data_IF_632219363409
#
_entry.id   IF_632219363409
#
_cell.length_a   1.000
_cell.length_b   1.000
_cell.length_c   1.000
_cell.angle_alpha   90.00
_cell.angle_beta   90.00
_cell.angle_gamma   90.00
#
_symmetry.space_group_name_H-M   'P 1'
#
loop_
_entity.id
_entity.type
_entity.pdbx_description
1 polymer ?
#
# COMPACT_ATOMS: atom_id res chain seq x y z
N UNK A 1 -9.80 50.04 59.38
CA UNK A 1 -10.73 49.01 58.80
C UNK A 1 -10.67 49.60 57.47
N UNK A 2 -9.94 48.81 56.90
CA UNK A 2 -10.17 49.28 55.54
C UNK A 2 -11.63 48.99 54.42
N UNK A 3 -12.52 49.80 54.04
CA UNK A 3 -13.69 49.44 53.59
C UNK A 3 -13.07 48.85 51.82
N UNK A 4 -13.57 47.62 51.73
CA UNK A 4 -13.68 47.09 50.39
C UNK A 4 -14.85 47.90 49.55
N UNK A 5 -14.10 48.55 48.60
CA UNK A 5 -14.77 49.15 47.61
C UNK A 5 -15.38 47.60 46.98
N UNK A 6 -16.72 47.48 47.04
CA UNK A 6 -18.19 46.48 46.16
C UNK A 6 -17.77 47.11 44.99
N UNK A 7 -16.63 46.01 44.41
CA UNK A 7 -17.03 46.53 42.75
C UNK A 7 -17.88 46.15 41.89
N UNK A 8 -18.84 47.08 41.43
CA UNK A 8 -19.85 46.85 40.58
C UNK A 8 -19.78 46.25 39.47
N UNK A 9 -20.50 44.58 39.75
CA UNK A 9 -20.61 43.16 38.61
C UNK A 9 -21.11 43.60 37.38
N UNK A 10 -21.49 44.47 37.31
CA UNK A 10 -22.10 44.98 36.08
C UNK A 10 -21.11 45.87 35.05
N UNK A 11 -21.10 46.65 35.92
CA UNK A 11 -19.85 47.61 35.04
C UNK A 11 -18.28 46.55 34.62
N UNK A 12 -17.85 45.21 35.19
CA UNK A 12 -16.94 44.72 35.28
C UNK A 12 -17.64 43.92 33.77
N UNK A 13 -19.01 43.48 33.66
CA UNK A 13 -19.37 42.92 32.84
C UNK A 13 -19.18 43.68 31.69
N UNK A 14 -19.98 44.97 31.44
CA UNK A 14 -20.00 45.82 30.44
C UNK A 14 -18.24 46.08 29.96
N UNK A 15 -17.50 46.65 30.65
CA UNK A 15 -16.06 46.69 30.23
C UNK A 15 -15.35 45.40 29.17
N UNK A 16 -15.93 44.07 30.26
CA UNK A 16 -15.40 43.20 29.60
C UNK A 16 -15.78 42.78 28.34
N UNK A 17 -17.37 43.57 27.94
CA UNK A 17 -17.91 42.68 26.89
C UNK A 17 -17.05 43.90 25.89
N UNK A 18 -16.75 45.06 25.70
CA UNK A 18 -16.15 46.35 25.18
C UNK A 18 -14.92 45.61 24.58
N UNK A 19 -14.20 45.52 25.90
CA UNK A 19 -12.77 44.75 25.00
C UNK A 19 -12.87 43.62 24.45
N UNK A 20 -13.75 42.84 24.86
CA UNK A 20 -14.05 41.15 23.96
C UNK A 20 -14.12 41.98 22.52
N UNK A 21 -15.22 42.85 22.25
CA UNK A 21 -15.66 43.33 20.81
C UNK A 21 -14.31 44.38 20.34
N UNK A 22 -13.68 45.06 20.84
CA UNK A 22 -12.34 46.24 20.38
C UNK A 22 -11.49 44.98 20.14
N UNK A 23 -11.17 43.77 21.10
CA UNK A 23 -10.01 42.75 20.32
C UNK A 23 -10.84 42.30 19.30
N UNK A 24 -11.88 41.82 18.82
CA UNK A 24 -12.51 41.11 17.54
C UNK A 24 -12.19 42.30 16.80
N UNK A 25 -12.74 43.37 16.80
CA UNK A 25 -12.50 44.18 15.58
C UNK A 25 -10.56 44.48 15.57
N UNK A 26 -9.82 44.76 15.99
CA UNK A 26 -8.71 44.81 15.76
C UNK A 26 -8.17 43.72 15.51
N UNK A 27 -8.42 42.63 15.58
CA UNK A 27 -7.91 41.40 15.08
C UNK A 27 -8.69 41.19 13.19
N UNK A 28 -9.78 41.39 13.25
CA UNK A 28 -10.21 41.40 11.87
C UNK A 28 -10.15 42.15 10.72
N UNK A 29 -9.24 43.81 11.49
CA UNK A 29 -8.65 44.70 10.29
C UNK A 29 -7.74 44.16 9.17
N UNK A 30 -6.94 42.90 9.29
CA UNK A 30 -6.14 42.46 8.36
C UNK A 30 -7.13 42.19 7.58
N UNK A 31 -7.93 41.43 7.77
CA UNK A 31 -9.40 40.54 6.64
C UNK A 31 -9.32 41.77 5.76
N UNK A 32 -9.47 42.90 5.70
CA UNK A 32 -10.25 43.82 5.17
C UNK A 32 -8.98 44.85 4.33
N UNK A 33 -7.91 43.94 4.49
CA UNK A 33 -6.55 44.17 3.43
C UNK A 33 -6.87 43.60 1.99
N UNK A 34 -5.84 44.50 0.74
CA UNK A 34 -6.07 43.46 -0.42
C UNK A 34 -4.68 43.05 -0.41
N UNK A 35 -4.45 41.37 -0.16
CA UNK A 35 -3.47 41.04 -0.52
C UNK A 35 -2.60 40.62 -1.80
N UNK A 36 -2.99 40.87 -2.74
CA UNK A 36 -2.84 41.00 -3.73
C UNK A 36 -1.76 41.45 -4.16
N UNK A 37 -1.17 42.76 -3.68
CA UNK A 37 -0.06 43.39 -4.22
C UNK A 37 0.98 42.77 -3.11
N UNK A 38 0.83 41.93 -2.52
CA UNK A 38 2.57 40.97 -1.88
C UNK A 38 2.49 40.02 -2.90
N UNK A 39 2.02 39.48 -3.67
CA UNK A 39 1.88 37.81 -4.16
C UNK A 39 3.59 38.20 -4.38
N UNK A 40 3.94 38.69 -5.27
CA UNK A 40 5.32 38.47 -5.70
C UNK A 40 6.30 38.16 -4.44
N UNK A 41 6.29 38.61 -3.52
CA UNK A 41 6.59 38.93 -2.40
C UNK A 41 6.73 37.24 -1.86
N UNK A 42 5.20 37.03 -1.62
CA UNK A 42 4.94 35.30 -1.05
C UNK A 42 5.35 34.50 -2.00
N UNK A 43 5.54 34.82 -3.31
CA UNK A 43 6.23 33.73 -4.03
C UNK A 43 7.42 33.54 -3.86
N UNK A 44 8.12 34.53 -3.70
CA UNK A 44 9.51 34.82 -3.68
C UNK A 44 10.27 34.02 -2.35
N UNK A 45 9.35 34.37 -1.33
CA UNK A 45 9.62 33.44 -0.07
C UNK A 45 9.37 32.15 0.38
N UNK A 46 8.19 31.78 -0.34
CA UNK A 46 7.54 30.51 0.00
C UNK A 46 9.15 29.60 -1.06
N UNK A 47 9.16 30.00 -1.82
CA UNK A 47 10.46 29.34 -3.10
C UNK A 47 11.77 29.42 -2.07
N UNK A 48 12.01 30.44 -1.40
CA UNK A 48 13.34 30.49 -0.69
C UNK A 48 13.56 29.34 0.06
N UNK A 49 12.11 29.69 1.28
CA UNK A 49 12.11 29.24 2.28
C UNK A 49 11.48 27.42 2.50
N UNK A 50 10.94 26.99 1.13
CA UNK A 50 10.12 25.97 1.20
C UNK A 50 10.74 25.27 0.03
N UNK A 51 11.91 25.69 -1.01
CA UNK A 51 12.12 25.25 -2.29
C UNK A 51 11.21 24.53 -2.78
N UNK A 52 9.50 25.39 -2.91
CA UNK A 52 8.61 24.75 -3.38
C UNK A 52 8.65 26.09 -4.50
N UNK A 53 8.47 26.38 -5.63
CA UNK A 53 8.27 27.22 -7.03
C UNK A 53 6.68 27.58 -7.04
N UNK A 54 6.59 28.55 -6.41
CA UNK A 54 4.85 29.10 -5.60
C UNK A 54 4.42 29.75 -6.99
N UNK A 55 3.70 29.28 -7.55
CA UNK A 55 2.43 30.07 -8.53
C UNK A 55 1.48 30.51 -8.61
N UNK A 56 0.76 31.93 -7.93
CA UNK A 56 -0.60 32.04 -7.38
C UNK A 56 -1.11 32.80 -8.70
N UNK A 57 -2.53 31.83 -8.86
CA UNK A 57 -3.64 32.25 -9.89
C UNK A 57 -4.72 32.68 -9.79
N UNK A 58 -4.83 32.71 -7.81
CA UNK A 58 -6.34 33.32 -7.72
C UNK A 58 -5.69 34.43 -6.65
N UNK A 59 -7.37 34.78 -5.80
CA UNK A 59 -6.89 36.07 -5.00
C UNK A 59 -6.08 35.37 -3.55
N UNK A 60 -5.29 36.21 -2.78
CA UNK A 60 -5.06 36.31 -1.58
C UNK A 60 -5.87 37.31 -0.39
N UNK A 61 -6.45 36.27 0.03
CA UNK A 61 -6.63 36.50 1.79
C UNK A 61 -6.38 36.54 2.78
N UNK A 62 -6.39 37.14 4.12
CA UNK A 62 -5.61 36.37 5.06
C UNK A 62 -7.22 35.91 6.04
N UNK A 63 -6.59 35.12 6.87
CA UNK A 63 -7.81 33.98 8.05
C UNK A 63 -6.88 34.25 9.17
N UNK A 64 -7.75 34.54 10.20
CA UNK A 64 -7.13 34.60 11.96
C UNK A 64 -7.29 33.47 12.39
N UNK A 65 -8.30 32.54 12.17
CA UNK A 65 -8.24 31.25 12.66
C UNK A 65 -8.38 29.99 11.73
N UNK A 66 -8.27 28.81 12.59
CA UNK A 66 -7.53 28.59 14.17
C UNK A 66 -6.18 29.13 14.21
N UNK A 67 -5.51 29.85 13.56
CA UNK A 67 -4.05 30.10 13.18
C UNK A 67 -3.72 31.53 12.30
N UNK A 68 -2.90 32.70 11.86
CA UNK A 68 -3.54 33.37 11.30
C UNK A 68 -2.61 32.84 9.68
N UNK A 69 -3.25 32.89 9.39
CA UNK A 69 -2.59 32.48 7.64
C UNK A 69 -3.26 32.99 6.58
N UNK A 70 -2.35 33.09 5.51
CA UNK A 70 -2.74 33.36 3.90
C UNK A 70 -3.55 32.62 3.40
N UNK A 71 -4.58 32.71 2.98
CA UNK A 71 -5.62 32.06 2.09
C UNK A 71 -5.15 31.96 0.67
N UNK A 72 -4.53 31.46 0.01
CA UNK A 72 -4.68 31.25 -1.56
C UNK A 72 -5.61 30.09 -2.20
N UNK A 73 -6.89 30.46 -2.47
CA UNK A 73 -7.56 29.44 -3.63
C UNK A 73 -6.83 28.91 -4.38
N UNK A 74 -5.89 29.11 -5.19
CA UNK A 74 -5.43 28.34 -6.78
C UNK A 74 -3.87 29.11 -6.68
N UNK A 75 -3.54 27.59 -6.47
CA UNK A 75 -1.94 28.01 -6.99
C UNK A 75 -1.52 27.03 -7.76
N UNK A 76 -0.50 27.42 -8.15
CA UNK A 76 0.63 25.76 -8.83
C UNK A 76 1.58 26.25 -8.33
N UNK A 77 2.31 24.69 -7.80
CA UNK A 77 3.41 24.46 -7.01
C UNK A 77 4.30 23.48 -7.76
N UNK A 78 5.66 24.17 -7.88
CA UNK A 78 6.80 23.46 -8.83
C UNK A 78 7.71 22.65 -8.11
N UNK A 79 8.10 21.53 -7.96
CA UNK A 79 8.99 20.85 -6.85
C UNK A 79 9.87 21.05 -7.24
N UNK A 80 11.30 22.26 -7.11
CA UNK A 80 12.55 22.73 -7.59
C UNK A 80 13.35 21.69 -8.07
N UNK A 81 13.34 20.38 -8.12
CA UNK A 81 13.60 19.23 -8.28
C UNK A 81 13.97 18.84 -9.13
N UNK A 82 12.77 18.78 -10.09
CA UNK A 82 12.68 18.18 -11.35
C UNK A 82 13.04 19.87 -12.56
N UNK A 83 13.82 19.00 -13.38
CA UNK A 83 14.33 19.78 -14.53
C UNK A 83 13.24 19.72 -15.97
N UNK A 84 11.87 19.46 -15.41
CA UNK A 84 10.79 18.91 -16.80
C UNK A 84 9.33 19.24 -16.19
N UNK A 85 8.87 19.88 -17.22
CA UNK A 85 7.37 20.34 -16.97
C UNK A 85 6.47 20.11 -16.29
N UNK A 86 6.95 18.71 -16.11
CA UNK A 86 5.43 17.74 -16.25
C UNK A 86 5.27 17.39 -14.57
N UNK A 87 5.98 18.51 -13.48
CA UNK A 87 5.74 18.17 -11.96
C UNK A 87 5.03 19.00 -11.10
N UNK A 88 4.31 19.76 -12.21
CA UNK A 88 3.33 20.74 -11.45
C UNK A 88 2.41 20.36 -10.94
N UNK A 89 1.85 20.59 -9.05
CA UNK A 89 0.98 20.39 -8.05
C UNK A 89 -0.12 21.73 -7.97
N UNK A 90 -1.53 20.95 -8.85
CA UNK A 90 -2.13 22.02 -8.71
C UNK A 90 -2.68 22.24 -7.73
N UNK A 91 -3.00 23.02 -6.97
CA UNK A 91 -3.70 23.41 -5.30
C UNK A 91 -4.69 23.99 -5.30
N UNK A 92 -6.03 23.67 -5.11
CA UNK A 92 -7.31 24.55 -4.56
C UNK A 92 -7.12 25.15 -3.30
N UNK A 93 -6.74 24.85 -2.33
CA UNK A 93 -6.46 25.68 -1.26
C UNK A 93 -5.12 25.37 -0.50
N UNK A 94 -4.22 26.45 -0.67
CA UNK A 94 -3.06 26.58 -0.18
C UNK A 94 -3.02 27.84 1.52
N UNK A 95 -2.40 27.29 2.20
CA UNK A 95 -2.64 28.19 3.06
C UNK A 95 -0.84 28.12 3.84
N UNK A 96 -0.26 29.35 4.06
CA UNK A 96 0.73 30.29 4.67
C UNK A 96 0.39 30.56 6.12
N UNK A 97 0.67 29.86 6.51
CA UNK A 97 0.79 30.17 8.04
C UNK A 97 1.66 31.05 8.66
N UNK A 98 1.32 32.14 9.06
CA UNK A 98 2.31 33.45 10.02
C UNK A 98 1.92 33.41 11.28
N UNK A 99 3.25 34.06 11.91
CA UNK A 99 3.23 34.18 13.00
C UNK A 99 2.46 35.51 13.43
N UNK A 100 1.48 34.95 15.04
CA UNK A 100 0.84 36.08 15.54
C UNK A 100 1.18 37.42 15.26
N UNK A 101 2.55 37.70 15.81
CA UNK A 101 3.20 39.41 16.02
C UNK A 101 2.75 39.88 14.35
N UNK A 102 3.55 39.44 13.54
CA UNK A 102 3.27 39.91 11.77
C UNK A 102 2.38 39.76 10.99
N UNK A 103 0.80 39.57 12.10
CA UNK A 103 -0.24 39.58 11.31
C UNK A 103 -0.74 41.13 10.74
N UNK A 104 0.14 42.11 11.32
CA UNK A 104 -0.42 43.58 10.60
C UNK A 104 1.30 43.80 9.66
N UNK A 105 2.18 43.16 10.00
CA UNK A 105 3.57 43.56 9.07
C UNK A 105 3.19 43.08 7.76
N UNK A 106 3.23 44.11 6.43
CA UNK A 106 3.15 44.11 4.96
C UNK A 106 4.22 43.81 4.30
N UNK A 107 5.80 44.50 4.92
CA UNK A 107 7.02 44.32 4.61
C UNK A 107 7.58 43.45 4.83
N UNK A 108 7.57 42.51 6.02
CA UNK A 108 8.12 41.84 6.53
C UNK A 108 7.25 40.32 6.77
N UNK A 109 7.11 40.00 5.73
CA UNK A 109 6.56 38.14 5.68
C UNK A 109 7.19 37.12 5.98
N UNK A 110 6.80 36.71 7.29
CA UNK A 110 7.54 35.26 8.10
C UNK A 110 6.34 34.14 7.42
N UNK A 111 6.57 33.34 6.68
CA UNK A 111 6.17 32.02 7.41
C UNK A 111 6.71 30.81 7.90
N UNK A 112 5.98 30.58 8.42
CA UNK A 112 6.45 29.52 9.55
C UNK A 112 6.20 27.64 9.19
N UNK A 113 5.00 27.99 8.25
CA UNK A 113 4.34 26.46 7.86
C UNK A 113 3.69 26.77 6.22
N UNK A 114 3.30 25.56 5.51
CA UNK A 114 2.94 25.55 4.55
C UNK A 114 1.75 24.48 4.29
N UNK A 115 0.43 24.84 4.34
CA UNK A 115 -0.72 23.56 4.38
C UNK A 115 -0.99 23.39 3.21
N UNK A 116 -0.93 22.40 2.21
CA UNK A 116 -1.81 22.23 0.84
C UNK A 116 -3.15 21.31 0.86
N UNK A 117 -4.53 21.44 0.76
CA UNK A 117 -5.25 20.95 0.70
C UNK A 117 -6.11 20.68 -0.84
N UNK A 118 -6.65 19.58 -0.81
CA UNK A 118 -7.21 19.09 -2.44
C UNK A 118 -6.28 19.56 -3.23
N UNK A 119 -5.41 18.70 -3.09
CA UNK A 119 -4.27 18.50 -4.65
C UNK A 119 -4.24 17.11 -5.56
N UNK A 120 -3.61 17.29 -6.83
CA UNK A 120 -3.23 16.42 -7.59
C UNK A 120 -1.87 16.16 -7.71
N UNK A 121 -1.23 15.45 -6.82
CA UNK A 121 0.57 15.51 -6.83
C UNK A 121 0.95 14.30 -7.91
N UNK A 122 1.60 14.40 -8.90
CA UNK A 122 1.74 13.65 -9.99
C UNK A 122 3.72 13.78 -9.53
N UNK A 123 4.34 12.36 -9.72
CA UNK A 123 5.36 12.07 -9.24
C UNK A 123 5.94 10.76 -10.03
N UNK A 124 6.81 11.25 -10.87
CA UNK A 124 7.21 10.08 -11.54
C UNK A 124 8.08 9.32 -10.62
N UNK A 125 8.52 8.15 -11.17
CA UNK A 125 9.00 6.78 -10.20
C UNK A 125 10.92 7.79 -10.22
N UNK A 126 11.39 8.43 -11.00
CA UNK A 126 12.52 8.43 -10.65
C UNK A 126 12.84 9.87 -9.91
N UNK A 127 11.37 10.59 -9.60
CA UNK A 127 11.69 12.04 -8.89
C UNK A 127 11.11 11.53 -7.23
N UNK A 128 10.66 10.25 -6.93
CA UNK A 128 9.96 9.95 -5.45
C UNK A 128 11.96 10.12 -4.87
N UNK A 129 13.43 9.48 -4.93
CA UNK A 129 14.45 10.05 -4.58
C UNK A 129 14.74 10.89 -4.09
N UNK A 130 14.71 11.57 -5.68
CA UNK A 130 14.69 13.13 -5.50
C UNK A 130 14.22 13.97 -4.47
N UNK A 131 12.60 13.80 -4.38
CA UNK A 131 11.95 14.35 -3.31
C UNK A 131 12.14 13.89 -2.08
N UNK A 132 13.10 13.18 -1.70
CA UNK A 132 13.51 12.41 -0.78
C UNK A 132 14.05 12.80 0.04
N UNK A 133 15.80 13.55 -0.88
CA UNK A 133 16.85 14.15 -0.68
C UNK A 133 16.41 15.88 -0.75
N UNK A 134 15.41 16.04 -1.26
CA UNK A 134 14.73 17.37 -0.90
C UNK A 134 14.29 17.53 0.34
N UNK A 135 13.49 17.28 0.82
CA UNK A 135 12.66 17.08 1.80
C UNK A 135 13.68 16.81 3.22
N UNK A 136 14.72 15.83 3.48
CA UNK A 136 16.03 15.87 4.22
C UNK A 136 16.58 16.95 4.34
N UNK A 137 17.20 17.23 3.01
CA UNK A 137 18.25 18.05 3.01
C UNK A 137 18.24 19.46 3.11
N UNK A 138 17.20 19.84 2.07
CA UNK A 138 16.71 21.63 1.48
C UNK A 138 15.52 22.15 2.61
N UNK A 139 14.80 21.43 2.94
CA UNK A 139 13.50 22.09 3.60
C UNK A 139 13.74 21.37 4.98
N UNK A 140 13.54 23.44 5.84
CA UNK A 140 13.86 23.17 7.21
C UNK A 140 12.42 23.67 7.85
N UNK A 141 11.27 23.48 7.44
CA UNK A 141 9.81 23.97 7.63
C UNK A 141 9.01 23.27 7.66
N UNK A 142 8.07 23.18 8.60
CA UNK A 142 7.10 22.50 8.06
C UNK A 142 5.92 22.05 7.14
N UNK A 143 5.82 21.54 6.82
CA UNK A 143 4.92 21.56 5.38
C UNK A 143 3.66 20.35 5.96
N UNK A 144 2.22 20.56 5.08
CA UNK A 144 1.24 20.07 5.63
C UNK A 144 0.58 19.85 4.31
N UNK A 145 0.01 18.04 3.43
CA UNK A 145 -0.95 18.06 2.96
C UNK A 145 -2.20 17.35 3.73
N UNK A 146 -3.03 17.59 3.19
CA UNK A 146 -4.77 17.36 3.18
C UNK A 146 -5.52 17.25 2.35
N UNK A 147 -6.22 15.72 2.14
CA UNK A 147 -6.96 15.68 1.20
C UNK A 147 -6.50 15.78 -0.48
N UNK A 148 -5.92 15.27 -0.26
CA UNK A 148 -5.12 14.92 -1.37
C UNK A 148 -4.81 13.87 -2.07
N UNK A 149 -4.33 13.51 -3.49
CA UNK A 149 -3.86 11.79 -4.09
C UNK A 149 -2.57 12.43 -5.25
N UNK A 150 -1.80 11.18 -4.23
CA UNK A 150 -0.82 11.70 -5.25
C UNK A 150 -1.08 9.89 -6.47
N UNK A 151 -0.57 10.77 -7.59
CA UNK A 151 -0.36 9.98 -8.72
C UNK A 151 1.26 9.62 -8.99
N UNK A 152 1.69 7.85 -8.89
CA UNK A 152 3.20 7.57 -8.98
C UNK A 152 3.28 7.23 -11.00
N UNK A 153 3.63 7.86 -11.34
CA UNK A 153 3.64 7.81 -13.04
C UNK A 153 5.25 7.10 -13.19
N UNK A 154 4.91 6.13 -14.47
CA UNK A 154 6.23 5.53 -15.43
C UNK A 154 7.10 7.06 -16.12
N UNK A 155 8.29 6.80 -16.45
CA UNK A 155 8.49 7.79 -17.25
C UNK A 155 7.95 8.26 -18.34
N UNK A 156 7.04 7.11 -19.02
CA UNK A 156 5.95 7.60 -20.23
C UNK A 156 4.69 8.53 -19.69
N UNK A 157 4.48 9.19 -18.46
CA UNK A 157 3.80 9.78 -18.23
C UNK A 157 2.19 8.61 -18.14
N UNK A 158 2.17 7.41 -17.84
CA UNK A 158 1.13 6.62 -17.53
C UNK A 158 0.97 6.40 -15.98
N UNK A 159 -0.06 6.37 -15.74
CA UNK A 159 -0.63 6.01 -14.02
C UNK A 159 -0.26 4.82 -13.80
N UNK A 160 0.95 4.28 -12.66
CA UNK A 160 1.33 2.69 -12.14
C UNK A 160 0.00 3.00 -11.09
N UNK A 161 -0.29 3.89 -9.97
CA UNK A 161 -0.70 3.69 -8.70
C UNK A 161 -1.09 5.51 -8.66
N UNK A 162 -2.36 5.05 -8.07
CA UNK A 162 -3.01 6.49 -7.70
C UNK A 162 -3.49 6.49 -5.66
N UNK A 163 -2.91 7.09 -4.92
CA UNK A 163 -3.08 6.69 -3.57
C UNK A 163 -3.79 7.90 -3.06
N UNK A 164 -4.64 8.03 -2.90
CA UNK A 164 -5.46 8.94 -1.68
C UNK A 164 -4.94 8.92 -0.38
N UNK A 165 -4.83 10.56 -0.36
CA UNK A 165 -4.26 11.33 0.86
C UNK A 165 -4.64 11.91 1.73
N UNK A 166 -4.92 11.18 2.96
CA UNK A 166 -5.99 11.76 4.25
C UNK A 166 -4.81 12.89 4.27
N UNK A 167 -3.83 12.71 5.27
CA UNK A 167 -2.78 13.92 5.77
C UNK A 167 -1.46 13.40 5.55
N UNK A 168 -0.21 14.28 5.11
CA UNK A 168 0.94 14.34 5.75
C UNK A 168 1.79 15.42 6.29
N UNK A 169 2.80 15.05 6.88
CA UNK A 169 2.83 15.79 7.50
C UNK A 169 4.33 15.94 7.59
N UNK A 170 5.49 16.96 7.40
CA UNK A 170 6.38 17.08 7.92
C UNK A 170 6.90 18.20 8.41
N UNK A 171 7.84 17.97 9.24
CA UNK A 171 8.29 18.80 10.36
C UNK A 171 9.60 18.33 11.24
N UNK A 172 10.29 19.33 11.52
CA UNK A 172 11.73 18.90 12.74
C UNK A 172 10.85 18.88 14.05
N UNK A 173 11.32 17.70 14.64
CA UNK A 173 11.26 16.91 16.14
C UNK A 173 12.72 17.44 16.84
N UNK A 174 12.12 18.84 17.26
CA UNK A 174 13.98 19.31 18.05
C UNK A 174 13.70 18.35 19.42
N UNK A 175 12.88 17.18 19.86
CA UNK A 175 13.08 16.66 21.18
C UNK A 175 14.01 15.28 20.58
N UNK A 176 14.17 14.75 19.51
CA UNK A 176 14.18 14.05 18.98
C UNK A 176 15.60 14.14 17.99
N UNK A 177 15.68 15.45 18.03
CA UNK A 177 17.13 16.13 16.91
C UNK A 177 16.66 15.13 15.45
N UNK A 178 15.32 14.79 15.01
CA UNK A 178 14.99 14.34 13.84
C UNK A 178 13.97 15.49 12.58
N UNK A 179 14.24 14.82 11.52
CA UNK A 179 13.09 15.28 10.46
C UNK A 179 12.04 13.94 10.51
N UNK A 180 10.64 14.65 10.59
CA UNK A 180 9.97 13.29 10.45
C UNK A 180 9.06 13.66 9.53
N UNK A 181 8.82 12.94 8.74
CA UNK A 181 7.61 12.62 7.48
C UNK A 181 6.69 11.77 8.29
N UNK A 182 5.39 12.01 8.59
CA UNK A 182 4.24 10.97 8.59
C UNK A 182 2.77 11.37 7.63
N UNK A 183 2.45 9.93 6.74
CA UNK A 183 1.50 10.16 6.03
C UNK A 183 0.35 9.39 6.30
N UNK A 184 -0.59 9.41 6.29
CA UNK A 184 -1.63 8.84 6.47
C UNK A 184 -2.56 8.57 5.05
N UNK A 185 -2.96 7.71 4.71
CA UNK A 185 -3.47 7.69 3.52
C UNK A 185 -4.16 6.12 3.20
N UNK A 186 -4.52 5.71 1.94
CA UNK A 186 -5.03 4.42 1.19
C UNK A 186 -4.59 3.78 -0.05
N UNK A 187 -4.45 2.69 0.38
CA UNK A 187 -3.53 2.23 -1.32
C UNK A 187 -4.17 0.96 -1.48
N UNK A 188 -4.71 0.43 -2.30
CA UNK A 188 -5.65 -0.73 -3.13
C UNK A 188 -7.02 -0.79 -1.85
N UNK A 189 -7.51 0.53 -1.25
CA UNK A 189 -8.69 0.08 -0.62
C UNK A 189 -8.04 0.04 1.16
N UNK A 190 -6.60 -0.47 1.42
CA UNK A 190 -5.78 -0.99 2.94
C UNK A 190 -5.21 0.76 3.22
N UNK A 191 -5.99 1.09 4.51
CA UNK A 191 -5.96 2.49 5.10
C UNK A 191 -4.11 2.05 5.77
N UNK A 192 -3.52 3.23 5.47
CA UNK A 192 -2.18 2.89 5.79
C UNK A 192 -1.31 4.20 6.60
N UNK A 193 -0.92 3.58 7.57
CA UNK A 193 0.23 4.97 8.26
C UNK A 193 1.61 5.18 8.45
N UNK A 194 2.23 5.62 7.23
CA UNK A 194 3.88 5.84 7.14
C UNK A 194 4.20 6.82 8.10
N UNK A 195 5.60 6.19 8.64
CA UNK A 195 6.11 7.55 9.79
C UNK A 195 7.93 7.05 9.32
N UNK A 196 8.24 8.43 8.32
CA UNK A 196 9.47 8.04 8.08
C UNK A 196 10.83 8.88 9.25
N UNK A 197 11.57 8.82 9.80
CA UNK A 197 12.25 9.81 10.68
C UNK A 197 13.69 9.43 10.32
N UNK A 198 14.15 10.86 10.33
CA UNK A 198 16.03 10.82 10.18
C UNK A 198 16.39 11.68 11.28
N UNK A 199 17.46 11.01 11.97
CA UNK A 199 18.35 11.90 12.59
C UNK A 199 19.61 12.32 12.34
N UNK A 200 19.55 13.29 12.75
CA UNK A 200 21.06 14.35 12.40
C UNK A 200 22.14 13.60 12.92
N UNK A 201 22.23 12.93 14.53
CA UNK A 201 23.36 12.03 14.44
C UNK A 201 23.34 10.69 13.55
N UNK A 202 22.72 10.36 12.66
CA UNK A 202 23.07 9.40 11.63
C UNK A 202 22.12 9.48 10.18
N UNK A 203 23.21 10.34 9.84
CA UNK A 203 22.28 11.31 8.58
C UNK A 203 22.37 10.36 7.25
N UNK A 204 23.10 9.09 7.26
CA UNK A 204 23.16 8.17 5.87
C UNK A 204 21.66 7.62 6.19
N UNK A 205 21.26 6.88 7.73
CA UNK A 205 20.36 5.98 7.61
C UNK A 205 19.01 6.84 8.53
N UNK A 206 18.08 6.47 7.82
CA UNK A 206 16.24 6.73 7.40
C UNK A 206 15.93 5.34 8.19
N UNK A 207 15.08 5.62 9.50
CA UNK A 207 14.06 4.78 9.92
C UNK A 207 12.59 5.12 9.16
N UNK A 208 11.93 3.93 8.60
CA UNK A 208 10.38 3.86 7.88
C UNK A 208 9.33 3.22 8.25
N UNK A 209 8.82 3.47 9.12
CA UNK A 209 7.42 2.54 9.42
C UNK A 209 6.33 2.47 8.79
N UNK A 210 5.62 1.76 8.09
CA UNK A 210 4.39 1.71 7.74
C UNK A 210 3.41 0.42 8.34
N UNK A 211 2.45 0.81 8.81
CA UNK A 211 1.16 0.10 9.52
C UNK A 211 0.28 0.15 8.59
N UNK A 212 -0.23 -1.00 8.01
CA UNK A 212 -1.68 -1.29 7.24
C UNK A 212 -2.96 -1.77 8.10
N UNK A 213 -3.84 -1.43 7.87
CA UNK A 213 -4.74 -1.52 9.33
C UNK A 213 -5.48 -3.11 9.05
N UNK A 214 -6.11 -3.44 7.65
CA UNK A 214 -6.71 -4.49 7.26
C UNK A 214 -6.04 -4.90 5.68
N UNK A 215 -5.59 -6.16 5.68
CA UNK A 215 -5.03 -6.99 6.93
C UNK A 215 -3.85 -6.29 8.07
N UNK A 216 -3.51 -6.79 9.07
CA UNK A 216 -2.54 -6.05 10.08
C UNK A 216 -1.19 -6.32 9.77
N UNK A 217 -0.25 -4.89 8.69
CA UNK A 217 0.94 -5.36 8.53
C UNK A 217 1.66 -4.10 8.98
N UNK A 218 2.66 -4.73 9.73
CA UNK A 218 3.71 -3.82 10.07
C UNK A 218 5.16 -3.93 9.45
N UNK A 219 5.50 -3.08 8.78
CA UNK A 219 7.06 -3.24 7.65
C UNK A 219 7.69 -1.99 8.44
N UNK A 220 8.97 -2.60 8.63
CA UNK A 220 10.25 -1.39 9.60
C UNK A 220 11.01 -1.59 8.45
N UNK A 221 11.43 -0.27 8.09
CA UNK A 221 12.28 -0.35 7.17
C UNK A 221 13.47 0.06 7.50
N UNK A 222 14.89 -0.13 7.29
CA UNK A 222 16.18 0.70 7.54
C UNK A 222 16.81 0.64 6.39
N UNK A 223 17.08 1.78 6.05
CA UNK A 223 17.47 2.55 4.65
C UNK A 223 19.44 2.72 5.44
N UNK A 224 19.85 2.57 4.05
CA UNK A 224 21.41 2.71 4.02
C UNK A 224 21.68 3.61 2.81
N UNK A 225 21.96 4.98 2.52
CA UNK A 225 22.04 5.13 1.40
C UNK A 225 23.77 5.23 0.85
N UNK A 226 24.32 5.25 0.32
CA UNK A 226 25.56 4.92 -0.51
C UNK A 226 25.58 6.13 -1.17
N UNK A 227 25.05 6.46 -2.35
CA UNK A 227 24.22 7.97 -2.49
C UNK A 227 23.19 8.02 -3.07
N UNK A 228 22.88 9.21 -4.16
CA UNK A 228 21.67 9.25 -4.55
C UNK A 228 20.62 8.40 -5.35
N UNK A 229 21.21 7.65 -6.32
CA UNK A 229 20.61 6.48 -7.00
C UNK A 229 20.70 5.00 -6.41
N UNK A 230 21.92 4.85 -5.63
CA UNK A 230 22.22 3.31 -5.07
C UNK A 230 21.72 3.61 -3.81
N UNK A 231 21.08 2.33 -3.17
CA UNK A 231 21.06 2.43 -1.38
C UNK A 231 20.84 1.09 -1.11
N UNK A 232 20.56 0.73 0.07
CA UNK A 232 20.18 -0.81 0.43
C UNK A 232 19.96 -0.19 1.51
N UNK A 233 18.88 -1.27 1.91
CA UNK A 233 18.07 -1.63 2.94
C UNK A 233 17.83 -2.93 3.45
N UNK A 234 17.03 -3.04 4.90
CA UNK A 234 16.97 -3.98 5.51
C UNK A 234 15.27 -3.94 6.08
N UNK A 235 14.39 -4.75 6.01
CA UNK A 235 12.82 -4.86 6.07
C UNK A 235 12.54 -6.12 7.08
N UNK A 236 12.34 -5.41 8.17
CA UNK A 236 11.18 -6.22 8.71
C UNK A 236 9.81 -6.17 8.34
N UNK A 237 9.22 -7.48 8.35
CA UNK A 237 7.60 -7.33 7.88
C UNK A 237 6.86 -8.24 9.31
N UNK A 238 5.96 -7.59 9.66
CA UNK A 238 5.29 -8.73 10.48
C UNK A 238 3.70 -8.47 9.64
N UNK A 239 3.09 -9.93 9.30
CA UNK A 239 2.26 -10.12 8.42
C UNK A 239 1.60 -11.30 9.15
N UNK A 240 0.21 -11.49 9.62
CA UNK A 240 -0.27 -12.80 9.83
C UNK A 240 0.28 -13.58 11.29
N UNK A 241 0.77 -12.87 12.24
CA UNK A 241 1.94 -13.60 13.42
C UNK A 241 3.37 -14.31 12.41
N UNK A 242 3.95 -13.68 11.68
CA UNK A 242 4.72 -14.19 10.70
C UNK A 242 5.42 -13.31 10.34
N UNK A 243 6.96 -13.43 11.30
CA UNK A 243 7.86 -12.68 10.76
C UNK A 243 9.22 -12.39 9.67
N UNK A 244 8.90 -11.49 8.60
CA UNK A 244 9.76 -11.67 7.42
C UNK A 244 11.14 -10.57 7.51
N UNK A 245 11.94 -11.12 7.33
CA UNK A 245 13.14 -10.65 6.63
C UNK A 245 13.59 -10.34 5.59
N UNK A 246 13.95 -9.23 5.23
CA UNK A 246 14.19 -8.94 3.55
C UNK A 246 15.23 -7.82 3.51
N UNK A 247 16.03 -8.39 2.70
CA UNK A 247 17.51 -7.21 2.00
C UNK A 247 16.57 -6.82 0.67
N UNK A 248 17.21 -5.52 0.74
CA UNK A 248 16.89 -4.74 -0.47
C UNK A 248 18.12 -3.73 -0.88
N UNK A 249 18.19 -3.84 -2.34
CA UNK A 249 19.08 -2.71 -2.85
C UNK A 249 18.08 -2.29 -4.23
N UNK A 250 18.56 -0.80 -3.86
CA UNK A 250 18.17 -0.22 -5.91
C UNK A 250 19.47 0.42 -6.22
N UNK A 251 19.39 0.47 -7.54
CA UNK A 251 20.42 0.27 -8.68
C UNK A 251 19.86 1.25 -10.04
N UNK A 252 19.76 2.22 -9.97
CA UNK A 252 19.56 3.03 -11.24
C UNK A 252 17.48 2.79 -11.08
N UNK A 253 17.16 1.96 -12.07
CA UNK A 253 16.00 1.49 -12.48
C UNK A 253 15.53 0.58 -12.06
N UNK A 254 16.54 -0.64 -10.67
CA UNK A 254 15.88 -1.54 -10.51
C UNK A 254 16.22 -1.78 -9.14
N UNK A 255 14.82 -2.45 -8.50
CA UNK A 255 15.07 -2.75 -7.03
C UNK A 255 15.20 -4.31 -6.94
N UNK A 256 16.17 -4.85 -6.26
CA UNK A 256 16.44 -6.23 -6.12
C UNK A 256 16.06 -6.51 -4.56
N UNK A 257 15.33 -7.29 -4.23
CA UNK A 257 14.73 -7.69 -2.87
C UNK A 257 14.88 -9.15 -3.23
N UNK A 258 15.52 -9.46 -1.53
CA UNK A 258 15.87 -11.30 -1.52
C UNK A 258 15.58 -11.38 0.25
N UNK A 259 14.64 -12.07 0.33
CA UNK A 259 14.90 -12.74 2.12
C UNK A 259 16.99 -13.55 2.17
N UNK A 260 16.82 -12.97 3.55
CA UNK A 260 18.43 -13.91 3.85
C UNK A 260 18.27 -15.17 4.09
N UNK A 261 18.95 -16.29 3.26
CA UNK A 261 19.18 -17.69 3.71
C UNK A 261 19.34 -17.78 5.07
N UNK A 262 20.03 -17.16 6.12
CA UNK A 262 20.26 -17.39 7.60
C UNK A 262 19.14 -17.75 8.27
N UNK A 263 18.13 -17.61 8.38
CA UNK A 263 17.21 -17.09 9.31
C UNK A 263 16.21 -18.78 9.32
N UNK A 264 16.73 -19.81 9.54
CA UNK A 264 16.12 -20.98 9.43
C UNK A 264 14.73 -21.20 10.06
N UNK A 265 14.07 -20.15 10.47
CA UNK A 265 13.15 -19.91 11.50
C UNK A 265 11.56 -19.18 10.08
N UNK A 266 12.31 -18.82 9.40
CA UNK A 266 11.33 -18.06 8.35
C UNK A 266 10.61 -18.95 7.58
N UNK A 267 9.27 -19.45 7.68
CA UNK A 267 8.34 -19.88 6.90
C UNK A 267 7.78 -19.02 5.57
N UNK A 268 7.83 -17.59 5.38
CA UNK A 268 7.91 -17.09 4.26
C UNK A 268 8.87 -16.28 3.53
N UNK A 269 9.50 -16.45 2.40
CA UNK A 269 10.50 -16.14 2.06
C UNK A 269 10.31 -15.36 0.88
N UNK A 270 10.49 -14.01 0.21
CA UNK A 270 10.14 -13.57 -1.01
C UNK A 270 11.47 -12.77 -1.34
N UNK A 271 11.29 -13.32 -2.70
CA UNK A 271 12.51 -13.17 -3.81
C UNK A 271 12.25 -12.34 -4.95
N UNK A 272 12.26 -11.04 -5.08
CA UNK A 272 12.05 -10.31 -6.69
C UNK A 272 12.87 -9.45 -7.16
N UNK A 273 12.71 -8.71 -8.45
CA UNK A 273 13.26 -7.92 -8.89
C UNK A 273 11.96 -6.97 -9.44
N UNK A 274 12.39 -5.81 -9.25
CA UNK A 274 11.20 -4.77 -9.81
C UNK A 274 12.02 -3.57 -10.81
N UNK A 275 11.45 -3.88 -12.02
CA UNK A 275 12.18 -2.56 -12.87
C UNK A 275 11.18 -1.13 -12.87
N UNK A 276 11.58 -0.07 -12.57
CA UNK A 276 10.90 1.22 -12.15
C UNK A 276 10.32 2.03 -13.96
N UNK A 277 10.87 1.37 -15.07
CA UNK A 277 10.68 2.16 -16.29
C UNK A 277 11.09 1.05 -17.73
N UNK A 278 9.99 0.64 -17.72
CA UNK A 278 8.71 0.41 -17.58
C UNK A 278 8.23 -0.46 -16.45
N UNK A 279 7.46 0.34 -15.49
CA UNK A 279 7.05 -0.93 -14.42
C UNK A 279 7.01 -2.21 -14.59
N UNK A 280 7.68 -3.20 -14.10
CA UNK A 280 7.11 -4.51 -14.33
C UNK A 280 7.97 -4.96 -13.08
N UNK A 281 7.29 -6.00 -12.13
CA UNK A 281 7.90 -6.86 -11.48
C UNK A 281 7.92 -8.32 -11.49
N UNK A 282 8.89 -9.04 -11.19
CA UNK A 282 8.75 -10.35 -11.36
C UNK A 282 9.54 -10.89 -9.69
N UNK A 283 8.43 -11.81 -8.88
CA UNK A 283 8.11 -11.48 -7.68
C UNK A 283 8.05 -13.61 -7.16
N UNK A 284 8.93 -14.11 -6.71
CA UNK A 284 8.65 -15.40 -6.02
C UNK A 284 8.69 -15.50 -4.56
N UNK A 285 7.45 -16.16 -3.98
CA UNK A 285 7.27 -15.74 -2.63
C UNK A 285 7.05 -17.79 -2.13
N UNK A 286 8.21 -18.16 -1.34
CA UNK A 286 8.06 -19.14 -1.07
C UNK A 286 7.52 -19.48 0.10
N UNK A 287 6.78 -20.41 0.28
CA UNK A 287 6.07 -20.74 1.92
C UNK A 287 5.97 -22.26 2.13
N UNK A 288 6.43 -21.87 3.88
CA UNK A 288 6.83 -23.43 3.89
C UNK A 288 6.04 -23.30 5.17
N UNK A 289 5.46 -24.94 5.24
CA UNK A 289 4.65 -25.13 6.79
C UNK A 289 3.55 -24.57 7.16
N UNK A 290 2.77 -23.60 6.07
CA UNK A 290 1.88 -23.05 6.19
C UNK A 290 0.33 -24.13 5.98
N UNK A 291 -1.34 -23.55 5.81
CA UNK A 291 -1.59 -24.61 5.63
C UNK A 291 -2.71 -23.68 4.34
N UNK A 292 -3.51 -24.71 3.03
CA UNK A 292 -4.14 -24.18 1.80
C UNK A 292 -4.85 -23.09 2.18
N UNK A 293 -5.71 -22.74 3.48
CA UNK A 293 -6.81 -21.77 3.99
C UNK A 293 -6.02 -20.14 4.06
N UNK A 294 -4.76 -20.33 4.56
CA UNK A 294 -3.87 -19.39 5.00
C UNK A 294 -3.31 -18.90 3.41
N UNK A 295 -3.10 -19.52 2.20
CA UNK A 295 -2.68 -19.30 1.59
C UNK A 295 -3.61 -18.34 -0.18
N UNK A 296 -4.77 -19.09 0.28
CA UNK A 296 -6.09 -18.54 -0.63
C UNK A 296 -7.05 -17.58 0.24
N UNK A 297 -7.26 -17.96 1.47
CA UNK A 297 -7.82 -17.07 2.18
C UNK A 297 -7.36 -15.47 2.71
N UNK A 298 -5.99 -15.76 3.22
CA UNK A 298 -5.23 -14.32 3.74
C UNK A 298 -4.62 -13.93 2.26
N UNK A 299 -3.89 -14.52 1.50
CA UNK A 299 -2.66 -13.91 0.64
C UNK A 299 -3.67 -13.98 -1.37
N UNK A 300 -4.13 -14.84 -1.92
CA UNK A 300 -4.63 -15.06 -2.97
C UNK A 300 -5.74 -14.09 -2.92
N UNK A 301 -6.81 -14.20 -1.90
CA UNK A 301 -8.19 -12.79 -1.63
C UNK A 301 -7.65 -11.45 -2.11
N UNK A 302 -6.49 -11.08 -1.26
CA UNK A 302 -5.85 -9.46 -1.04
C UNK A 302 -5.65 -9.09 -2.49
N UNK A 303 -4.80 -10.30 -3.36
CA UNK A 303 -4.73 -9.70 -4.61
C UNK A 303 -5.91 -9.50 -5.39
N UNK A 304 -6.96 -10.61 -5.58
CA UNK A 304 -8.10 -10.92 -6.33
C UNK A 304 -9.10 -9.67 -6.02
N UNK A 305 -9.42 -9.09 -4.43
CA UNK A 305 -9.56 -8.16 -3.98
C UNK A 305 -9.48 -6.43 -4.26
N UNK A 306 -8.72 -6.63 -4.95
CA UNK A 306 -7.34 -5.33 -5.43
C UNK A 306 -8.59 -4.71 -6.61
N UNK A 307 -8.77 -3.37 -6.60
CA UNK A 307 -10.12 -2.78 -7.64
C UNK A 307 -9.12 -2.48 -8.55
N UNK A 308 -9.69 -2.70 -9.88
CA UNK A 308 -9.06 -2.56 -11.01
C UNK A 308 -8.07 -0.82 -11.10
N UNK A 309 -9.19 0.27 -10.22
CA UNK A 309 -8.47 1.33 -10.69
C UNK A 309 -6.91 2.03 -10.51
N UNK A 310 -6.63 0.66 -9.34
CA UNK A 310 -5.45 0.95 -8.39
C UNK A 310 -4.55 0.18 -9.45
N UNK A 311 -4.11 -0.73 -9.99
CA UNK A 311 -3.49 -1.39 -10.77
C UNK A 311 -3.16 -0.84 -12.13
N UNK A 312 -3.96 0.17 -12.67
CA UNK A 312 -3.40 0.90 -13.87
C UNK A 312 -2.20 0.53 -14.41
N UNK A 313 -1.41 -0.08 -15.17
CA UNK A 313 -0.31 -0.22 -15.56
C UNK A 313 0.36 -0.83 -14.61
N UNK A 314 0.30 -1.49 -13.88
CA UNK A 314 1.22 -2.58 -12.85
C UNK A 314 1.45 -3.44 -13.78
N UNK A 315 2.16 -3.81 -14.41
CA UNK A 315 2.28 -5.41 -15.00
C UNK A 315 3.87 -5.90 -14.09
N UNK A 316 3.28 -7.45 -14.34
CA UNK A 316 4.44 -7.90 -13.11
C UNK A 316 4.25 -9.63 -13.40
N UNK A 317 5.06 -10.49 -12.96
CA UNK A 317 4.42 -11.93 -12.10
C UNK A 317 4.34 -12.05 -11.02
N UNK A 318 3.50 -12.85 -10.23
CA UNK A 318 3.94 -13.69 -9.39
C UNK A 318 3.79 -15.10 -8.95
N UNK A 319 4.94 -15.33 -8.38
CA UNK A 319 4.51 -17.26 -8.37
C UNK A 319 4.61 -17.42 -6.51
N UNK A 320 3.37 -18.06 -6.59
CA UNK A 320 3.52 -18.57 -5.12
C UNK A 320 4.26 -19.97 -5.00
N UNK A 321 5.48 -20.15 -4.28
CA UNK A 321 6.28 -21.60 -4.20
C UNK A 321 5.46 -22.56 -2.65
N UNK A 322 4.72 -23.50 -3.23
CA UNK A 322 4.57 -24.08 -1.74
C UNK A 322 5.21 -25.28 -1.46
N UNK A 323 5.66 -25.45 0.04
CA UNK A 323 6.65 -26.79 0.70
C UNK A 323 5.95 -26.97 1.66
N UNK A 324 6.08 -28.43 2.05
CA UNK A 324 5.71 -28.99 3.07
C UNK A 324 4.13 -28.03 3.49
N UNK A 325 3.14 -28.16 3.01
CA UNK A 325 1.94 -27.57 3.32
C UNK A 325 1.64 -28.45 4.92
N UNK A 326 0.94 -27.45 5.77
CA UNK A 326 0.05 -28.33 6.66
C UNK A 326 -0.88 -28.96 5.93
N UNK A 327 -1.58 -29.62 6.99
CA UNK A 327 -2.67 -30.34 7.00
C UNK A 327 -3.19 -30.91 5.55
N UNK A 328 -2.68 -31.12 4.93
CA UNK A 328 -2.54 -31.18 3.31
C UNK A 328 -1.45 -32.10 2.74
N UNK A 329 -2.17 -33.06 1.95
CA UNK A 329 -1.68 -34.04 0.89
C UNK A 329 -0.59 -33.62 -0.42
N UNK A 330 -0.38 -32.26 -0.41
CA UNK A 330 0.46 -31.77 -1.16
C UNK A 330 1.40 -31.34 -0.49
N UNK A 331 2.71 -31.53 -0.96
CA UNK A 331 4.35 -31.35 -0.51
C UNK A 331 5.09 -30.53 -1.34
N UNK A 332 4.70 -30.06 -2.52
CA UNK A 332 4.92 -29.00 -3.09
C UNK A 332 3.98 -28.88 -4.40
N UNK A 333 3.75 -26.94 -4.45
CA UNK A 333 3.41 -26.18 -5.48
C UNK A 333 3.68 -25.18 -5.49
N UNK A 334 3.19 -24.98 -7.11
CA UNK A 334 3.08 -23.61 -7.65
C UNK A 334 2.05 -23.33 -8.14
N UNK A 335 1.65 -21.50 -7.36
CA UNK A 335 0.38 -20.79 -8.43
C UNK A 335 1.04 -19.42 -8.80
N UNK A 336 0.93 -19.17 -9.83
CA UNK A 336 1.83 -18.35 -11.08
C UNK A 336 0.59 -17.49 -11.64
N UNK A 337 0.77 -16.39 -11.18
CA UNK A 337 0.01 -15.00 -11.35
C UNK A 337 0.63 -14.23 -12.43
N UNK A 338 0.04 -13.71 -13.66
CA UNK A 338 0.53 -12.67 -14.67
C UNK A 338 -0.70 -11.32 -14.46
N UNK A 339 0.05 -10.03 -13.99
CA UNK A 339 -0.66 -8.82 -13.53
C UNK A 339 -0.41 -7.99 -15.11
N UNK A 340 -1.12 -7.81 -16.22
CA UNK A 340 -1.17 -6.47 -16.98
C UNK A 340 -2.32 -5.76 -17.18
N UNK A 341 -1.94 -4.40 -17.30
CA UNK A 341 -2.71 -3.47 -17.70
C UNK A 341 -4.23 -3.82 -16.81
N UNK A 342 -4.15 -3.64 -15.53
CA UNK A 342 -5.71 -4.14 -15.06
C UNK A 342 -6.07 -5.33 -14.71
N UNK A 343 -5.53 -6.32 -15.49
CA UNK A 343 -5.90 -7.75 -15.04
C UNK A 343 -4.93 -8.46 -14.88
N UNK A 344 -5.62 -9.78 -13.68
CA UNK A 344 -5.00 -10.46 -12.51
C UNK A 344 -5.60 -11.18 -13.23
N UNK A 345 -4.02 -12.45 -13.76
CA UNK A 345 -5.09 -14.03 -14.56
C UNK A 345 -3.87 -15.37 -13.59
N UNK A 346 -4.30 -16.06 -13.53
CA UNK A 346 -3.79 -17.63 -13.28
C UNK A 346 -3.24 -17.83 -13.76
N UNK A 347 -2.22 -18.54 -13.97
CA UNK A 347 -1.79 -19.42 -15.09
C UNK A 347 -1.96 -20.37 -14.75
N UNK A 348 -1.03 -21.80 -15.69
CA UNK A 348 -1.02 -23.06 -15.04
C UNK A 348 -0.40 -23.20 -13.82
N UNK A 349 -0.74 -24.07 -12.70
CA UNK A 349 -0.22 -23.73 -11.52
C UNK A 349 -0.22 -25.89 -11.63
N UNK A 350 0.91 -25.78 -10.52
CA UNK A 350 1.39 -27.61 -10.28
C UNK A 350 1.53 -27.64 -9.22
N UNK A 351 0.71 -28.94 -8.93
CA UNK A 351 0.92 -29.57 -7.37
C UNK A 351 2.12 -30.94 -7.25
N UNK A 352 2.76 -31.30 -6.05
CA UNK A 352 2.96 -33.05 -6.20
C UNK A 352 2.41 -33.08 -4.74
N UNK A 353 1.99 -34.38 -5.11
CA UNK A 353 1.58 -35.45 -4.06
C UNK A 353 2.30 -36.37 -3.86
N UNK A 354 3.15 -36.32 -3.00
CA UNK A 354 4.26 -37.19 -2.40
C UNK A 354 4.13 -38.60 -2.43
N UNK A 355 5.39 -38.93 -3.54
CA UNK A 355 5.31 -40.23 -4.15
C UNK A 355 4.58 -40.59 -5.00
N UNK A 356 3.12 -39.85 -5.19
CA UNK A 356 1.77 -40.20 -5.53
C UNK A 356 1.34 -39.87 -7.04
N UNK A 357 1.78 -38.23 -7.18
CA UNK A 357 1.24 -38.02 -8.70
C UNK A 357 1.48 -36.38 -8.53
N UNK A 358 1.04 -35.87 -9.56
CA UNK A 358 1.69 -34.62 -9.94
C UNK A 358 -0.49 -34.16 -10.53
N UNK A 359 -0.85 -32.68 -10.25
CA UNK A 359 -2.00 -32.40 -9.99
C UNK A 359 -1.22 -31.19 -11.35
N UNK A 360 -1.89 -30.48 -12.06
CA UNK A 360 -2.03 -29.31 -13.21
C UNK A 360 -3.41 -28.97 -12.81
N UNK A 361 -3.28 -27.70 -12.44
CA UNK A 361 -4.46 -27.00 -12.31
C UNK A 361 -4.37 -25.58 -13.24
N UNK A 362 -5.86 -25.56 -14.08
CA UNK A 362 -5.90 -24.02 -14.17
C UNK A 362 -6.65 -23.30 -13.55
N UNK A 363 -6.17 -22.39 -13.10
CA UNK A 363 -7.10 -21.68 -12.45
C UNK A 363 -8.23 -20.32 -13.08
N UNK A 364 -9.18 -19.84 -12.45
CA UNK A 364 -9.83 -18.61 -12.50
C UNK A 364 -10.71 -18.75 -11.45
N UNK A 365 -10.86 -16.76 -11.60
CA UNK A 365 -11.78 -16.44 -10.18
C UNK A 365 -13.41 -15.46 -10.80
N UNK A 366 -14.13 -15.63 -10.55
CA UNK A 366 -15.12 -14.64 -10.60
C UNK A 366 -16.17 -14.29 -9.56
N UNK A 367 -17.02 -13.48 -9.92
CA UNK A 367 -17.82 -13.00 -8.75
C UNK A 367 -19.08 -13.93 -8.84
N UNK A 368 -19.53 -14.47 -8.25
CA UNK A 368 -20.93 -15.03 -8.59
C UNK A 368 -21.98 -14.28 -6.78
N UNK A 369 -23.19 -14.06 -7.19
CA UNK A 369 -24.05 -12.86 -6.15
C UNK A 369 -23.38 -12.13 -5.54
N UNK A 370 -22.17 -11.97 -5.40
CA UNK A 370 -20.98 -10.69 -4.79
C UNK A 370 -20.13 -11.71 -4.19
N UNK A 371 -20.34 -13.11 -4.12
CA UNK A 371 -19.03 -13.99 -3.23
C UNK A 371 -18.49 -13.75 -4.34
N UNK A 372 -16.55 -14.03 -3.61
CA UNK A 372 -15.79 -14.47 -4.46
C UNK A 372 -15.70 -15.82 -5.07
N UNK A 373 -15.21 -16.26 -5.77
CA UNK A 373 -15.49 -17.50 -6.22
C UNK A 373 -14.28 -17.94 -6.76
N UNK A 374 -13.68 -18.59 -6.46
CA UNK A 374 -11.95 -19.69 -6.94
C UNK A 374 -12.46 -21.01 -7.57
N UNK A 375 -11.99 -21.06 -8.35
CA UNK A 375 -12.04 -22.24 -9.66
C UNK A 375 -11.09 -22.86 -10.32
N UNK A 376 -10.90 -24.16 -10.32
CA UNK A 376 -9.83 -24.54 -11.10
C UNK A 376 -10.39 -26.09 -11.97
N UNK A 377 -9.93 -26.05 -13.51
CA UNK A 377 -9.84 -27.13 -13.85
C UNK A 377 -9.16 -28.06 -13.59
N UNK A 378 -8.90 -29.01 -12.88
CA UNK A 378 -7.72 -30.06 -12.63
C UNK A 378 -7.27 -31.49 -13.38
N UNK A 379 -6.16 -31.50 -13.41
CA UNK A 379 -5.87 -32.95 -14.48
C UNK A 379 -4.88 -33.74 -13.05
N UNK A 380 -5.00 -34.75 -12.46
CA UNK A 380 -4.40 -35.90 -11.74
C UNK A 380 -3.42 -36.71 -12.43
N UNK A 381 -2.36 -36.64 -12.17
CA UNK A 381 -1.41 -37.86 -12.76
C UNK A 381 -0.95 -38.85 -12.07
N UNK A 382 -1.62 -40.09 -12.38
CA UNK A 382 -1.03 -40.94 -10.78
C UNK A 382 0.04 -41.17 -11.56
N UNK A 383 1.51 -41.13 -10.90
CA UNK A 383 2.50 -41.82 -11.12
C UNK A 383 2.89 -43.43 -10.40
N UNK A 384 2.28 -43.22 -9.15
CA UNK A 384 2.28 -44.41 -7.83
C UNK A 384 1.07 -44.93 -7.67
N UNK A 385 0.71 -45.75 -8.26
CA UNK A 385 -0.93 -46.08 -7.93
C UNK A 385 -0.34 -47.20 -6.76
N UNK A 386 0.78 -48.02 -6.20
CA UNK A 386 0.94 -48.46 -4.92
C UNK A 386 0.78 -47.78 -3.60
N UNK A 387 1.07 -46.45 -3.68
CA UNK A 387 0.80 -45.20 -2.94
C UNK A 387 -0.10 -44.73 -3.26
N UNK A 388 -0.87 -44.51 -4.08
CA UNK A 388 -2.39 -43.74 -4.28
C UNK A 388 -3.15 -44.54 -3.39
N UNK A 389 -2.90 -45.94 -4.04
CA UNK A 389 -4.03 -47.01 -3.11
C UNK A 389 -3.51 -47.22 -1.44
N UNK A 390 -3.03 -46.90 -1.10
CA UNK A 390 -2.49 -46.93 0.55
C UNK A 390 -2.92 -45.80 1.04
N UNK A 391 -2.76 -44.54 0.35
CA UNK A 391 -3.00 -43.42 0.68
C UNK A 391 -4.78 -43.55 1.36
N UNK A 392 -5.43 -43.69 -0.14
CA UNK A 392 -6.76 -43.55 0.05
C UNK A 392 -7.25 -44.85 -0.05
N UNK A 393 -6.95 -45.65 0.20
CA UNK A 393 -7.48 -47.16 1.02
C UNK A 393 -7.92 -47.99 -0.38
N UNK A 394 -7.78 -47.67 -1.36
CA UNK A 394 -7.85 -48.46 -2.75
C UNK A 394 -7.72 -50.01 -3.15
N UNK A 395 -8.53 -50.85 -3.84
CA UNK A 395 -7.72 -51.72 -4.47
C UNK A 395 -7.07 -51.75 -5.39
N UNK A 396 -5.40 -52.07 -5.29
CA UNK A 396 -4.91 -52.28 -6.43
C UNK A 396 -5.38 -52.43 -7.92
N UNK A 397 -6.51 -53.48 -7.92
CA UNK A 397 -7.03 -53.79 -8.73
C UNK A 397 -7.74 -52.79 -9.73
N UNK A 398 -8.43 -51.94 -8.44
CA UNK A 398 -9.48 -51.11 -9.26
C UNK A 398 -8.53 -50.11 -9.89
N UNK A 399 -6.96 -49.77 -9.48
CA UNK A 399 -6.21 -48.44 -10.05
C UNK A 399 -5.25 -48.78 -11.48
N UNK A 400 -5.47 -50.20 -11.96
CA UNK A 400 -4.53 -50.87 -13.02
C UNK A 400 -4.79 -50.03 -14.21
N UNK A 401 -5.95 -49.41 -14.85
CA UNK A 401 -6.61 -48.90 -15.55
C UNK A 401 -6.46 -47.22 -15.41
N UNK A 402 -6.08 -46.52 -14.48
CA UNK A 402 -6.38 -45.29 -14.26
C UNK A 402 -5.26 -44.58 -13.93
N UNK A 403 -5.36 -44.00 -14.89
CA UNK A 403 -4.10 -42.99 -14.95
C UNK A 403 -4.08 -41.65 -14.62
N UNK A 404 -5.07 -41.04 -15.22
CA UNK A 404 -5.29 -39.50 -14.73
C UNK A 404 -7.15 -39.38 -14.31
N UNK A 405 -6.93 -38.46 -13.29
CA UNK A 405 -8.28 -38.03 -13.09
C UNK A 405 -8.28 -36.27 -13.33
N UNK A 406 -9.63 -36.55 -13.86
CA UNK A 406 -10.18 -35.08 -13.84
C UNK A 406 -11.05 -34.45 -13.38
N UNK A 407 -10.98 -33.64 -12.83
CA UNK A 407 -12.07 -32.76 -11.94
C UNK A 407 -11.62 -31.00 -11.78
N UNK A 408 -13.22 -30.83 -11.87
CA UNK A 408 -13.44 -29.33 -11.28
C UNK A 408 -13.62 -28.80 -9.98
N UNK A 409 -12.84 -27.86 -9.58
CA UNK A 409 -12.50 -27.68 -7.65
C UNK A 409 -12.73 -26.06 -7.64
N UNK A 410 -14.32 -25.87 -7.09
CA UNK A 410 -14.66 -24.33 -6.92
C UNK A 410 -14.44 -24.21 -4.94
N UNK A 411 -13.74 -22.94 -5.02
CA UNK A 411 -13.92 -22.63 -3.49
C UNK A 411 -14.71 -20.71 -3.38
N UNK A 412 -15.72 -21.10 -2.39
CA UNK A 412 -16.10 -19.81 -2.50
C UNK A 412 -15.68 -19.18 -1.20
N UNK A 413 -14.41 -17.85 -1.68
CA UNK A 413 -13.81 -17.23 -0.28
C UNK A 413 -14.94 -16.58 0.51
N UNK A 414 -15.84 -16.01 0.75
CA UNK A 414 -16.73 -15.93 1.67
C UNK A 414 -17.19 -16.84 2.47
N UNK A 415 -17.62 -17.80 2.16
CA UNK A 415 -18.22 -18.55 2.90
C UNK A 415 -17.06 -20.04 3.14
N UNK A 416 -16.24 -20.40 2.69
CA UNK A 416 -15.05 -20.80 2.98
C UNK A 416 -15.85 -22.06 2.47
N UNK A 417 -16.34 -22.29 1.54
CA UNK A 417 -17.27 -23.53 0.75
C UNK A 417 -16.51 -24.50 -0.14
N UNK A 418 -15.84 -25.61 0.00
CA UNK A 418 -15.00 -26.08 -1.52
C UNK A 418 -15.99 -27.26 -2.02
N UNK A 419 -16.29 -27.28 -3.47
CA UNK A 419 -16.65 -28.12 -3.91
C UNK A 419 -16.31 -29.25 -4.86
N UNK A 420 -16.20 -30.13 -5.03
CA UNK A 420 -16.13 -30.88 -6.79
C UNK A 420 -16.49 -31.35 -7.51
N UNK A 421 -17.03 -31.50 -8.40
CA UNK A 421 -17.68 -31.43 -9.99
C UNK A 421 -16.77 -31.62 -11.15
N UNK A 422 -17.41 -32.72 -12.29
CA UNK A 422 -16.89 -32.91 -13.39
C UNK A 422 -16.23 -33.92 -13.50
N UNK A 423 -16.54 -34.82 -12.59
CA UNK A 423 -15.00 -36.10 -12.59
C UNK A 423 -14.93 -37.05 -13.54
N UNK A 424 -13.99 -37.18 -14.57
CA UNK A 424 -14.05 -37.88 -15.51
C UNK A 424 -12.45 -38.65 -15.42
N UNK A 425 -12.38 -40.32 -15.12
CA UNK A 425 -11.24 -41.18 -15.42
C UNK A 425 -10.81 -41.25 -16.85
N UNK A 426 -9.62 -41.17 -16.86
CA UNK A 426 -8.92 -40.87 -18.17
C UNK A 426 -9.69 -40.20 -19.33
N UNK A 427 -10.08 -39.26 -19.40
CA UNK A 427 -11.05 -39.07 -20.20
C UNK A 427 -12.58 -39.31 -20.92
N UNK A 428 -12.80 -40.43 -20.41
CA UNK A 428 -14.33 -41.05 -20.40
C UNK A 428 -15.14 -40.93 -19.15
N UNK A 429 -16.40 -40.26 -19.85
CA UNK A 429 -17.16 -39.63 -18.79
C UNK A 429 -17.81 -40.76 -18.27
N UNK A 430 -17.95 -40.77 -16.66
CA UNK A 430 -18.26 -41.64 -15.84
C UNK A 430 -19.49 -41.48 -15.53
N UNK A 431 -20.66 -42.34 -15.60
CA UNK A 431 -22.19 -41.82 -16.07
C UNK A 431 -22.88 -41.82 -14.48
N UNK A 432 -21.54 -41.70 -13.45
CA UNK A 432 -22.40 -41.71 -11.74
C UNK A 432 -21.65 -40.56 -11.62
N UNK A 433 -20.87 -39.63 -12.51
CA UNK A 433 -20.23 -38.38 -11.71
C UNK A 433 -20.22 -37.14 -12.53
N UNK A 434 -21.47 -37.08 -13.79
CA UNK A 434 -21.45 -36.32 -14.44
C UNK A 434 -22.28 -34.75 -14.06
N UNK A 435 -22.88 -35.20 -13.11
CA UNK A 435 -24.13 -34.02 -12.26
C UNK A 435 -24.00 -33.49 -11.06
N UNK A 436 -22.86 -34.26 -10.07
CA UNK A 436 -23.19 -34.14 -8.80
C UNK A 436 -21.92 -33.11 -8.34
N UNK A 437 -22.42 -31.89 -7.49
CA UNK A 437 -21.54 -31.25 -6.68
C UNK A 437 -21.24 -31.66 -5.35
N UNK A 438 -19.81 -32.12 -4.96
CA UNK A 438 -19.53 -32.63 -3.71
C UNK A 438 -18.66 -31.82 -2.95
N UNK A 439 -19.70 -31.53 -1.69
CA UNK A 439 -19.24 -30.53 -0.64
C UNK A 439 -17.88 -31.66 0.18
N UNK A 440 -16.58 -30.56 -0.27
CA UNK A 440 -15.99 -31.18 0.86
C UNK A 440 -15.51 -30.57 2.18
N UNK A 441 -15.77 -30.75 3.22
CA UNK A 441 -15.62 -30.38 4.14
C UNK A 441 -14.08 -30.72 5.13
N UNK A 442 -13.19 -31.29 4.54
CA UNK A 442 -12.08 -32.43 5.44
C UNK A 442 -11.36 -33.32 4.79
N UNK A 443 -10.48 -33.69 4.47
CA UNK A 443 -9.71 -34.58 4.01
C UNK A 443 -10.17 -36.02 3.74
N UNK A 444 -10.84 -36.76 4.94
CA UNK A 444 -11.47 -38.02 5.28
C UNK A 444 -12.72 -38.14 4.15
N UNK A 445 -13.63 -36.85 4.16
CA UNK A 445 -14.95 -36.51 3.38
C UNK A 445 -13.98 -37.23 1.44
N UNK A 446 -13.03 -36.03 1.37
CA UNK A 446 -12.19 -36.05 -0.12
C UNK A 446 -12.05 -37.66 -0.18
N UNK A 447 -11.61 -38.44 0.56
CA UNK A 447 -11.16 -39.85 0.63
C UNK A 447 -12.26 -40.93 0.02
N UNK A 448 -13.43 -40.58 1.25
CA UNK A 448 -14.60 -41.78 0.31
C UNK A 448 -15.10 -40.73 -0.62
N UNK A 449 -15.02 -39.80 -1.29
CA UNK A 449 -15.25 -39.40 -2.46
C UNK A 449 -14.24 -39.88 -3.16
N UNK A 450 -13.48 -40.42 -3.17
CA UNK A 450 -12.08 -40.56 -4.34
C UNK A 450 -12.55 -42.27 -4.64
N UNK A 451 -12.84 -43.03 -3.38
CA UNK A 451 -13.36 -44.35 -2.96
C UNK A 451 -14.65 -44.80 -3.67
N UNK A 452 -15.49 -43.36 -3.65
CA UNK A 452 -16.90 -43.90 -4.13
C UNK A 452 -16.51 -43.34 -5.60
N UNK A 453 -15.95 -42.83 -6.41
CA UNK A 453 -15.81 -42.64 -7.80
C UNK A 453 -15.12 -43.59 -8.12
N UNK A 454 -13.78 -43.97 -7.74
CA UNK A 454 -13.42 -44.81 -8.21
C UNK A 454 -14.10 -46.51 -8.48
N UNK A 455 -13.80 -46.98 -9.45
CA UNK A 455 -14.33 -48.23 -9.86
C UNK A 455 -13.75 -50.10 -9.15
#
# INVERSE_FOLDING_TARGET
MRKRKKIDSSKVILTSIIVFFTVILFLSLPVLFNYNSIQNVIEKKVSSEFKLDLKILGDISIKIFPKPHYLVKKANLDLDIINDDSSTIEVQNLKLFIPSQKLYSRSDIVIEAVEIENANIYLKTKDILDLRYHLYYKINKPIYIKNSKFFILDNNEKTILISPIKKISYFINNKSKSKELKIKGNIFDIDYNSNWKRYYAKPKNTLHEIKLKNPNILIKNLFFFEDFSNFKGETFLNFLNEEIFINYSVKENEIYIESPNQNKKQTIELNSKIKLNPFFFDATINIEKKDMDFIIDDLISIILNSKDEYLENINGNLTFVLNNLKNSIIDYGEINFSIRENSVKLKNSTFEIKDIGKITSNFRYYLDEGDLIFSSENIFEIVNKKEFSRKFQLSLKKLNNINKIYFNLEKNIDNNEIFISDIYINKVENEKTSENYYKIKNLQVLKNLVRDILP
#
